data_IF_649050002697
#
_entry.id   IF_649050002697
#
_cell.length_a   1.000
_cell.length_b   1.000
_cell.length_c   1.000
_cell.angle_alpha   90.00
_cell.angle_beta   90.00
_cell.angle_gamma   90.00
#
_symmetry.space_group_name_H-M   'P 1'
#
loop_
_entity.id
_entity.type
_entity.pdbx_description
1 polymer ?
#
# COMPACT_ATOMS: atom_id res chain seq x y z
N UNK A 1 -71.38 39.07 -8.36
CA UNK A 1 -69.95 39.03 -8.39
C UNK A 1 -68.60 39.42 -7.78
N UNK A 2 -68.62 37.73 -7.22
CA UNK A 2 -67.46 37.83 -6.18
C UNK A 2 -67.20 36.09 -5.88
N UNK A 3 -67.19 35.22 -6.86
CA UNK A 3 -67.45 33.81 -6.64
C UNK A 3 -65.74 33.86 -7.88
N UNK A 4 -65.78 34.07 -8.91
CA UNK A 4 -64.66 33.78 -9.52
C UNK A 4 -63.22 34.35 -8.55
N UNK A 5 -63.20 35.90 -7.48
CA UNK A 5 -62.23 35.92 -6.89
C UNK A 5 -61.86 35.42 -5.75
N UNK A 6 -62.77 34.55 -5.33
CA UNK A 6 -62.80 33.96 -4.12
C UNK A 6 -61.99 32.27 -4.87
N UNK A 7 -62.52 31.92 -5.74
CA UNK A 7 -61.71 30.72 -6.40
C UNK A 7 -60.31 30.98 -7.01
N UNK A 8 -60.17 32.33 -7.45
CA UNK A 8 -58.62 32.77 -7.83
C UNK A 8 -57.33 32.79 -6.80
N UNK A 9 -57.80 32.98 -5.51
CA UNK A 9 -57.19 33.56 -4.10
C UNK A 9 -57.05 32.10 -3.39
N UNK A 10 -58.20 31.13 -3.76
CA UNK A 10 -57.82 29.91 -3.07
C UNK A 10 -57.12 29.36 -4.44
N UNK A 11 -56.63 29.17 -5.53
CA UNK A 11 -56.06 28.71 -5.98
C UNK A 11 -54.64 29.31 -5.80
N UNK A 12 -54.60 30.31 -5.96
CA UNK A 12 -53.01 30.93 -5.19
C UNK A 12 -52.83 30.65 -3.74
N UNK A 13 -53.08 30.32 -2.99
CA UNK A 13 -52.96 29.81 -1.57
C UNK A 13 -52.12 28.34 -1.51
N UNK A 14 -53.20 28.23 -2.35
CA UNK A 14 -52.91 26.45 -2.72
C UNK A 14 -51.88 26.00 -3.50
N UNK A 15 -51.39 27.20 -4.47
CA UNK A 15 -49.92 26.94 -5.01
C UNK A 15 -48.83 27.24 -3.79
N UNK A 16 -49.29 28.19 -3.33
CA UNK A 16 -48.26 28.77 -2.13
C UNK A 16 -47.63 27.08 -0.64
N UNK A 17 -49.12 26.58 -0.82
CA UNK A 17 -49.15 25.56 -0.14
C UNK A 17 -47.87 24.87 -0.04
N UNK A 18 -48.58 24.26 -1.98
CA UNK A 18 -47.38 23.30 -2.40
C UNK A 18 -45.88 23.64 -2.40
N UNK A 19 -45.49 24.93 -2.69
CA UNK A 19 -44.64 25.52 -2.73
C UNK A 19 -43.58 25.10 -1.63
N UNK A 20 -44.09 25.69 -0.63
CA UNK A 20 -43.74 25.44 1.07
C UNK A 20 -43.66 24.24 0.91
N UNK A 21 -44.73 23.12 1.09
CA UNK A 21 -44.23 21.49 1.08
C UNK A 21 -43.12 21.13 0.27
N UNK A 22 -42.72 21.41 -0.56
CA UNK A 22 -41.80 21.19 -1.66
C UNK A 22 -41.10 21.60 -1.23
N UNK A 23 -40.64 23.04 -0.75
CA UNK A 23 -39.01 23.61 -0.60
C UNK A 23 -39.32 22.83 1.19
N UNK A 24 -39.57 22.63 2.17
CA UNK A 24 -39.72 22.83 3.15
C UNK A 24 -39.54 21.38 3.42
N UNK A 25 -40.55 20.34 3.27
CA UNK A 25 -40.39 18.76 3.42
C UNK A 25 -40.31 17.67 2.41
N UNK A 26 -40.21 18.10 1.27
CA UNK A 26 -39.87 17.36 -0.05
C UNK A 26 -38.35 17.49 -0.44
N UNK A 27 -37.80 18.29 -0.41
CA UNK A 27 -36.44 18.52 -0.84
C UNK A 27 -35.58 18.24 0.38
N UNK A 28 -35.49 18.81 1.65
CA UNK A 28 -34.70 18.37 2.63
C UNK A 28 -34.88 16.52 2.75
N UNK A 29 -36.02 15.82 2.09
CA UNK A 29 -36.33 14.77 2.55
C UNK A 29 -35.90 14.02 1.43
N UNK A 30 -35.68 14.46 0.33
CA UNK A 30 -35.11 14.22 -0.87
C UNK A 30 -33.23 14.08 -0.55
N UNK A 31 -32.87 14.96 -0.19
CA UNK A 31 -31.44 15.77 0.42
C UNK A 31 -30.90 14.20 1.21
N UNK A 32 -32.04 14.28 2.44
CA UNK A 32 -31.95 13.18 3.22
C UNK A 32 -31.24 12.08 2.71
N UNK A 33 -32.25 11.93 1.72
CA UNK A 33 -32.15 10.61 0.76
C UNK A 33 -30.90 10.42 -0.11
N UNK A 34 -30.63 11.30 -0.32
CA UNK A 34 -29.39 11.28 -1.08
C UNK A 34 -27.73 12.14 -0.66
N UNK A 35 -27.84 12.24 0.87
CA UNK A 35 -26.39 12.36 1.50
C UNK A 35 -26.93 10.47 2.39
N UNK A 36 -26.06 10.01 1.57
CA UNK A 36 -25.72 9.02 1.82
C UNK A 36 -24.31 8.83 2.89
N UNK A 37 -25.10 8.93 4.71
CA UNK A 37 -23.88 9.08 5.63
C UNK A 37 -22.39 8.06 4.98
N UNK A 38 -21.64 9.03 4.46
CA UNK A 38 -20.30 7.71 4.18
C UNK A 38 -19.95 7.50 5.37
N UNK A 39 -20.16 5.97 5.19
CA UNK A 39 -19.25 5.46 6.28
C UNK A 39 -17.97 5.65 6.45
N UNK A 40 -17.20 5.99 7.77
CA UNK A 40 -15.69 5.79 7.87
C UNK A 40 -15.35 5.02 7.29
N UNK A 41 -14.32 5.28 6.66
CA UNK A 41 -13.26 4.00 5.81
C UNK A 41 -12.40 3.38 6.91
N UNK A 42 -12.13 4.01 7.98
CA UNK A 42 -11.18 3.74 9.13
C UNK A 42 -11.96 3.44 10.10
N UNK A 43 -12.44 2.41 10.27
CA UNK A 43 -13.02 2.21 11.87
C UNK A 43 -12.76 1.24 12.44
N UNK A 44 -11.35 0.34 11.91
CA UNK A 44 -10.95 -1.04 12.64
C UNK A 44 -10.51 0.31 14.43
N UNK A 45 -10.22 -0.84 15.36
CA UNK A 45 -9.75 -0.61 16.46
C UNK A 45 -8.57 -0.49 16.87
N UNK A 46 -7.85 -1.25 15.58
CA UNK A 46 -6.23 -1.65 15.57
C UNK A 46 -5.86 -1.05 14.76
N UNK A 47 -5.24 0.11 14.38
CA UNK A 47 -4.05 1.01 14.22
C UNK A 47 -2.68 0.58 13.72
N UNK A 48 -2.18 0.61 12.44
CA UNK A 48 -1.33 -0.07 11.36
C UNK A 48 -0.02 -0.16 12.64
N UNK A 49 -0.03 0.75 13.43
CA UNK A 49 1.69 0.72 14.36
C UNK A 49 1.21 -0.44 15.54
N UNK A 50 -0.01 -0.46 15.83
CA UNK A 50 -0.57 -1.92 17.53
C UNK A 50 -0.59 -2.57 16.15
N UNK A 51 -0.90 -2.64 15.04
CA UNK A 51 -0.68 -4.34 14.17
C UNK A 51 0.92 -4.78 14.36
N UNK A 52 1.50 -3.77 14.01
CA UNK A 52 3.34 -4.15 13.68
C UNK A 52 4.06 -4.63 15.30
N UNK A 53 3.53 -3.87 15.89
CA UNK A 53 3.85 -3.91 17.46
C UNK A 53 3.46 -5.58 18.04
N UNK A 54 2.24 -5.48 17.93
CA UNK A 54 1.66 -7.10 17.69
C UNK A 54 2.22 -8.02 17.53
N UNK A 55 2.62 -8.17 16.15
CA UNK A 55 3.54 -9.22 15.31
C UNK A 55 4.83 -9.16 16.15
N UNK A 56 5.75 -7.99 16.19
CA UNK A 56 7.02 -8.02 16.73
C UNK A 56 6.91 -8.60 18.41
N UNK A 57 5.83 -8.76 18.89
CA UNK A 57 5.96 -8.70 20.69
C UNK A 57 5.17 -9.93 20.77
N UNK A 58 4.74 -10.62 19.82
CA UNK A 58 3.89 -11.74 19.39
C UNK A 58 4.40 -13.01 19.23
N UNK A 59 3.71 -14.26 18.95
CA UNK A 59 4.40 -15.46 18.63
C UNK A 59 5.72 -15.29 17.93
N UNK A 60 6.70 -15.65 17.87
CA UNK A 60 7.64 -15.59 16.89
C UNK A 60 7.14 -16.21 15.41
N UNK A 61 6.64 -16.76 15.26
CA UNK A 61 5.81 -17.00 13.47
C UNK A 61 5.11 -16.24 13.56
N UNK A 62 4.76 -15.77 13.81
CA UNK A 62 3.97 -14.29 13.34
C UNK A 62 4.68 -13.16 12.49
N UNK A 63 5.76 -12.83 13.23
CA UNK A 63 6.52 -12.31 12.10
C UNK A 63 7.24 -12.91 11.39
N UNK A 64 7.18 -14.22 10.94
CA UNK A 64 7.78 -15.25 9.55
C UNK A 64 6.36 -15.37 8.51
N UNK A 65 5.55 -15.56 9.11
CA UNK A 65 3.87 -15.59 8.28
C UNK A 65 4.19 -14.27 7.72
N UNK A 66 4.00 -13.04 8.17
CA UNK A 66 3.25 -11.65 7.75
C UNK A 66 4.70 -10.79 7.55
N UNK A 67 5.83 -11.13 7.75
CA UNK A 67 7.04 -10.41 6.75
C UNK A 67 8.04 -11.29 6.30
N UNK A 68 8.23 -12.65 6.26
CA UNK A 68 8.69 -13.78 6.01
C UNK A 68 9.68 -13.60 6.66
N UNK A 69 10.39 -13.16 7.65
CA UNK A 69 11.58 -12.57 8.35
C UNK A 69 11.73 -13.05 9.87
N UNK A 70 12.37 -13.08 10.72
CA UNK A 70 12.85 -13.19 12.00
C UNK A 70 12.79 -11.73 12.48
N UNK A 71 11.76 -11.69 13.80
CA UNK A 71 11.85 -10.39 14.82
C UNK A 71 13.29 -9.74 14.85
N UNK A 72 14.19 -10.33 14.90
CA UNK A 72 15.06 -10.13 15.20
C UNK A 72 16.14 -9.08 14.01
N UNK A 73 16.20 -9.78 12.68
CA UNK A 73 16.24 -9.46 11.37
C UNK A 73 15.76 -7.75 11.36
N UNK A 74 14.23 -8.00 11.43
CA UNK A 74 13.15 -6.45 11.44
C UNK A 74 13.61 -5.61 12.28
N UNK A 75 14.15 -5.27 13.46
CA UNK A 75 14.55 -4.92 14.23
C UNK A 75 15.88 -4.54 13.97
N UNK A 76 16.71 -5.48 13.28
CA UNK A 76 18.01 -5.00 13.16
C UNK A 76 18.03 -4.38 11.86
N UNK A 77 16.92 -4.14 10.91
CA UNK A 77 16.77 -3.58 9.29
C UNK A 77 16.32 -2.14 10.05
N UNK A 78 14.94 -1.82 10.61
CA UNK A 78 14.87 -0.83 11.29
C UNK A 78 15.27 0.23 11.76
N UNK A 79 16.60 -0.81 12.68
CA UNK A 79 17.18 0.07 13.64
C UNK A 79 18.90 1.09 12.69
N UNK A 80 19.14 -0.09 11.25
CA UNK A 80 19.94 0.53 10.39
C UNK A 80 19.27 1.43 9.64
N UNK A 81 18.38 1.36 9.05
CA UNK A 81 17.14 2.89 8.73
C UNK A 81 17.16 3.71 9.58
N UNK A 82 16.93 4.01 10.60
CA UNK A 82 17.00 4.81 11.35
C UNK A 82 18.32 5.39 11.77
N UNK A 83 19.59 4.80 11.93
CA UNK A 83 21.06 5.26 12.56
C UNK A 83 21.73 5.93 10.88
N UNK A 84 21.49 5.23 9.75
CA UNK A 84 21.86 5.60 8.72
C UNK A 84 20.80 7.36 7.91
N UNK A 85 20.04 7.49 8.61
CA UNK A 85 18.73 8.38 8.25
C UNK A 85 18.25 8.05 6.98
N UNK A 86 18.26 6.90 6.81
CA UNK A 86 17.63 6.69 5.09
C UNK A 86 15.95 7.15 5.27
N UNK A 87 15.36 6.15 6.76
CA UNK A 87 13.81 6.83 7.12
C UNK A 87 13.91 7.26 7.98
N UNK A 88 12.68 8.09 7.98
CA UNK A 88 12.77 8.95 9.18
C UNK A 88 11.02 8.90 9.91
N UNK A 89 10.88 8.81 11.36
CA UNK A 89 9.73 8.66 11.93
C UNK A 89 8.76 9.91 11.62
N UNK A 90 7.67 9.76 11.20
CA UNK A 90 6.66 10.90 10.73
C UNK A 90 5.93 10.79 12.06
N UNK A 91 5.18 12.27 12.52
CA UNK A 91 3.69 12.26 12.94
C UNK A 91 2.90 11.30 13.50
N UNK A 92 2.69 10.42 11.99
CA UNK A 92 1.35 9.45 11.90
C UNK A 92 2.07 7.99 11.86
N UNK A 93 3.14 7.40 11.28
CA UNK A 93 3.66 6.51 10.91
C UNK A 93 4.76 6.37 11.31
N UNK A 94 5.80 5.50 12.05
CA UNK A 94 6.99 5.53 12.72
C UNK A 94 7.89 4.82 11.29
N UNK A 95 8.76 4.29 11.62
CA UNK A 95 9.88 3.43 10.74
C UNK A 95 9.78 1.88 10.27
N UNK A 96 9.09 1.37 11.69
CA UNK A 96 8.95 0.06 11.62
C UNK A 96 7.28 -0.33 10.99
N UNK A 97 6.54 0.83 11.08
CA UNK A 97 5.54 0.54 10.36
C UNK A 97 5.15 0.51 8.77
N UNK A 98 6.26 1.98 8.47
CA UNK A 98 6.94 1.82 7.28
C UNK A 98 7.25 0.98 6.56
N UNK A 99 8.69 0.21 7.13
CA UNK A 99 9.15 -1.23 7.32
C UNK A 99 8.03 -2.44 6.82
N UNK A 100 7.06 -2.50 8.17
CA UNK A 100 5.72 -3.59 8.09
C UNK A 100 5.09 -3.25 6.52
N UNK A 101 4.61 -1.96 6.23
CA UNK A 101 3.63 -1.73 5.17
C UNK A 101 4.87 -2.48 4.01
N UNK A 102 5.81 -2.00 3.84
CA UNK A 102 6.66 -2.93 2.32
C UNK A 102 6.36 -4.43 2.42
N UNK A 103 6.86 -5.01 3.73
CA UNK A 103 7.68 -6.00 3.77
C UNK A 103 6.46 -6.75 3.69
N UNK A 104 5.40 -6.29 4.20
CA UNK A 104 3.23 -7.25 3.98
C UNK A 104 3.11 -6.92 2.54
N UNK A 105 3.70 -6.32 1.75
CA UNK A 105 3.12 -6.20 0.52
C UNK A 105 3.81 -6.74 -0.30
N UNK A 106 5.00 -6.99 0.10
CA UNK A 106 5.79 -7.84 -0.77
C UNK A 106 6.27 -9.69 -0.15
N UNK A 107 5.10 -10.06 0.93
CA UNK A 107 5.57 -11.02 1.32
C UNK A 107 3.61 -11.70 0.90
N UNK A 108 2.79 -11.29 0.70
CA UNK A 108 1.16 -11.30 0.69
C UNK A 108 1.09 -10.76 -0.72
N UNK A 109 1.93 -9.97 -2.16
CA UNK A 109 1.28 -9.53 -2.93
C UNK A 109 0.23 -8.24 -3.01
N UNK A 110 0.22 -8.07 -1.55
CA UNK A 110 -1.16 -6.99 -1.57
C UNK A 110 -1.35 -5.76 -2.22
N UNK A 111 -2.22 -5.64 -2.82
CA UNK A 111 -2.81 -4.39 -3.32
C UNK A 111 -2.96 -3.25 -2.27
N UNK A 112 -2.48 -2.17 -2.47
CA UNK A 112 -2.71 -0.34 -1.75
C UNK A 112 -3.96 -0.79 -1.23
N UNK A 113 -5.37 -1.44 -1.68
CA UNK A 113 -6.49 -1.24 -1.14
C UNK A 113 -6.58 -2.54 0.53
N UNK A 114 -5.39 -3.62 0.78
CA UNK A 114 -5.46 -4.45 0.98
C UNK A 114 -4.93 -3.56 2.50
N UNK A 115 -3.96 -2.98 2.14
CA UNK A 115 -2.71 -2.29 3.08
C UNK A 115 -3.88 -1.16 3.37
N UNK A 116 -4.48 -0.48 2.93
CA UNK A 116 -5.46 0.26 3.68
C UNK A 116 -6.43 -0.30 4.84
N UNK A 117 -6.63 -1.30 4.43
CA UNK A 117 -7.70 -2.00 5.38
C UNK A 117 -6.74 -2.94 6.66
N UNK A 118 -5.59 -3.07 5.97
CA UNK A 118 -4.73 -3.42 7.22
C UNK A 118 -4.22 -2.25 8.37
N UNK A 119 -3.65 -1.33 7.76
CA UNK A 119 -2.51 -0.41 8.71
C UNK A 119 -3.81 1.09 8.76
N UNK A 120 -4.87 0.62 8.10
CA UNK A 120 -5.60 2.21 8.53
C UNK A 120 -5.28 3.31 8.23
N UNK A 121 -4.43 3.43 7.02
CA UNK A 121 -4.08 4.68 6.68
C UNK A 121 -4.91 4.79 5.12
N UNK A 122 -4.61 6.55 4.92
CA UNK A 122 -5.25 6.56 3.40
C UNK A 122 -4.01 5.70 2.38
N UNK A 123 -5.11 5.82 1.11
CA UNK A 123 -3.62 4.99 -0.16
C UNK A 123 -2.81 6.05 -0.69
N UNK A 124 -2.96 7.19 -0.22
CA UNK A 124 -1.74 8.35 -0.55
C UNK A 124 -0.89 8.02 0.87
N UNK A 125 -1.25 8.04 2.10
CA UNK A 125 -0.35 7.78 3.21
C UNK A 125 0.51 6.57 2.89
N UNK A 126 -0.34 5.22 2.31
CA UNK A 126 0.65 4.18 1.89
C UNK A 126 1.45 4.05 0.90
N UNK A 127 0.88 4.45 0.22
CA UNK A 127 1.84 4.90 -1.11
C UNK A 127 2.93 5.53 -1.09
N UNK A 128 3.05 6.37 -0.46
CA UNK A 128 4.06 7.34 -0.39
C UNK A 128 5.18 6.67 0.57
N UNK A 129 4.65 5.74 1.79
CA UNK A 129 5.65 5.36 2.38
C UNK A 129 6.17 4.24 1.77
N UNK A 130 5.44 3.24 1.49
CA UNK A 130 6.06 2.45 0.74
C UNK A 130 7.26 2.89 -0.19
N UNK A 131 6.73 4.10 -1.09
CA UNK A 131 7.34 4.38 -2.41
C UNK A 131 8.77 5.03 -1.72
N UNK A 132 8.67 5.92 -0.35
CA UNK A 132 9.92 5.78 0.10
C UNK A 132 10.56 4.72 0.92
N UNK A 133 10.65 3.26 1.55
CA UNK A 133 10.87 2.67 1.58
C UNK A 133 11.87 2.11 0.44
N UNK A 134 11.22 1.94 -0.59
CA UNK A 134 11.65 1.48 -2.30
C UNK A 134 12.58 1.87 -2.82
N UNK A 135 12.78 3.38 -2.78
CA UNK A 135 13.96 4.24 -2.94
C UNK A 135 15.30 4.07 -2.11
N UNK A 136 14.79 3.60 -1.13
CA UNK A 136 15.88 3.24 -0.31
C UNK A 136 16.87 1.97 -0.80
N UNK A 137 15.96 1.09 -1.19
CA UNK A 137 16.63 -0.45 -1.79
C UNK A 137 18.37 -0.10 -2.38
N UNK A 138 17.98 0.77 -3.23
CA UNK A 138 19.09 0.45 -4.44
C UNK A 138 20.36 0.70 -3.75
N UNK A 139 20.37 1.90 -2.18
CA UNK A 139 21.60 2.03 -1.56
C UNK A 139 21.73 1.04 -0.58
N UNK A 140 21.15 0.31 0.13
CA UNK A 140 21.12 -0.86 0.51
C UNK A 140 21.67 -1.99 -0.14
N UNK A 141 21.34 -2.30 -1.36
CA UNK A 141 22.09 -3.49 -2.49
C UNK A 141 23.40 -3.28 -2.63
N UNK A 142 24.10 -2.34 -2.36
CA UNK A 142 25.70 -2.59 -2.65
C UNK A 142 26.58 -2.42 -0.61
N UNK A 143 25.87 -3.11 -0.24
CA UNK A 143 26.04 -3.65 1.11
C UNK A 143 25.69 -5.03 1.02
N UNK A 144 24.80 -4.91 0.94
CA UNK A 144 24.05 -6.70 1.39
C UNK A 144 24.19 -7.57 -0.02
N UNK A 145 24.16 -6.97 -1.12
CA UNK A 145 24.29 -8.18 -2.43
C UNK A 145 25.88 -7.90 -2.55
N UNK A 146 26.65 -8.97 -2.08
CA UNK A 146 28.17 -9.38 -2.76
C UNK A 146 28.00 -10.18 -3.85
N UNK A 147 28.56 -9.60 -4.94
CA UNK A 147 28.63 -10.28 -6.31
C UNK A 147 29.23 -11.96 -6.03
N UNK A 148 29.15 -12.52 -6.56
CA UNK A 148 29.46 -13.87 -6.36
C UNK A 148 31.40 -13.63 -7.11
N UNK A 149 32.22 -14.25 -6.93
CA UNK A 149 33.55 -14.31 -7.53
C UNK A 149 33.64 -15.41 -9.18
N UNK A 150 33.64 -14.18 -10.57
CA UNK A 150 32.80 -14.67 -11.68
C UNK A 150 33.79 -15.75 -12.22
N UNK A 151 35.13 -15.86 -10.95
CA UNK A 151 36.17 -17.20 -11.88
C UNK A 151 35.95 -18.31 -10.84
N UNK A 152 35.19 -18.08 -9.59
CA UNK A 152 34.74 -19.95 -8.84
C UNK A 152 32.99 -19.74 -8.58
N UNK A 153 32.53 -21.18 -9.09
CA UNK A 153 31.81 -21.34 -9.10
C UNK A 153 31.48 -22.30 -7.82
N UNK A 154 30.14 -21.69 -7.19
CA UNK A 154 30.10 -22.61 -6.06
C UNK A 154 29.79 -23.57 -5.95
N UNK A 155 30.59 -24.63 -4.85
CA UNK A 155 30.54 -26.07 -4.94
C UNK A 155 29.16 -26.56 -4.74
N UNK A 156 28.03 -26.24 -4.34
CA UNK A 156 26.34 -26.72 -4.64
C UNK A 156 26.36 -27.26 -5.94
N UNK A 157 26.70 -25.83 -6.80
CA UNK A 157 26.38 -26.08 -8.05
C UNK A 157 27.26 -26.84 -9.14
N UNK A 158 28.46 -27.28 -8.83
CA UNK A 158 29.47 -28.11 -9.07
C UNK A 158 29.28 -29.68 -8.89
N UNK A 159 28.82 -29.78 -7.81
CA UNK A 159 28.54 -31.22 -7.11
C UNK A 159 27.05 -31.39 -7.64
N UNK A 160 26.00 -31.15 -8.50
CA UNK A 160 24.70 -31.11 -9.05
C UNK A 160 24.89 -31.35 -10.40
N UNK A 161 24.87 -32.63 -10.72
CA UNK A 161 24.85 -32.91 -11.61
C UNK A 161 23.55 -32.42 -13.40
N UNK A 162 22.78 -32.22 -12.06
CA UNK A 162 21.30 -30.90 -12.75
C UNK A 162 21.52 -29.62 -13.71
N UNK A 163 22.91 -29.39 -13.06
CA UNK A 163 23.46 -28.13 -13.15
C UNK A 163 24.68 -27.93 -14.49
N UNK A 164 24.74 -29.41 -15.09
CA UNK A 164 25.73 -29.37 -16.13
C UNK A 164 24.73 -29.86 -17.41
N UNK A 165 25.39 -28.99 -18.44
CA UNK A 165 26.87 -28.26 -19.25
C UNK A 165 26.63 -26.33 -18.47
N UNK A 166 25.48 -25.83 -17.88
CA UNK A 166 25.00 -24.95 -17.39
C UNK A 166 25.53 -24.00 -16.32
N UNK A 167 27.09 -24.23 -16.08
CA UNK A 167 28.26 -24.03 -15.52
C UNK A 167 28.52 -22.95 -15.26
N UNK A 168 28.37 -22.49 -16.78
CA UNK A 168 29.27 -21.57 -17.39
C UNK A 168 28.35 -20.46 -17.70
N UNK A 169 27.11 -20.95 -17.92
CA UNK A 169 25.68 -19.67 -18.08
C UNK A 169 25.23 -18.75 -17.14
N UNK A 170 25.86 -19.44 -15.19
CA UNK A 170 25.76 -18.22 -13.93
C UNK A 170 26.69 -17.02 -14.59
N UNK A 171 27.52 -17.44 -15.22
CA UNK A 171 28.54 -15.99 -15.87
C UNK A 171 27.60 -15.03 -16.64
N UNK A 172 27.09 -15.61 -17.44
CA UNK A 172 26.68 -14.93 -18.51
C UNK A 172 25.00 -14.21 -17.95
N UNK A 173 24.72 -14.87 -16.92
CA UNK A 173 23.35 -14.27 -16.31
C UNK A 173 23.62 -13.31 -15.65
N UNK A 174 25.08 -13.04 -14.75
CA UNK A 174 25.42 -11.66 -13.88
C UNK A 174 25.85 -10.52 -14.57
N UNK A 175 26.41 -10.81 -16.05
CA UNK A 175 27.22 -9.88 -16.29
C UNK A 175 26.46 -8.54 -17.13
N UNK A 176 24.90 -9.10 -17.40
CA UNK A 176 24.04 -8.07 -18.00
C UNK A 176 23.52 -7.40 -16.64
N UNK A 177 23.10 -7.68 -15.38
CA UNK A 177 22.67 -7.19 -14.77
C UNK A 177 23.82 -5.98 -13.93
N UNK A 178 25.27 -6.13 -14.25
CA UNK A 178 25.98 -4.73 -13.72
C UNK A 178 26.30 -4.21 -14.60
N UNK A 179 26.16 -3.96 -15.91
CA UNK A 179 26.41 -3.22 -17.10
C UNK A 179 25.46 -2.18 -16.99
N UNK A 180 24.07 -2.39 -16.81
CA UNK A 180 22.65 -1.60 -17.09
C UNK A 180 22.44 -0.93 -16.32
N UNK A 181 23.01 0.09 -15.63
CA UNK A 181 22.14 1.03 -14.38
C UNK A 181 20.84 1.33 -14.84
N UNK A 182 20.27 0.38 -16.07
CA UNK A 182 18.69 0.64 -16.33
C UNK A 182 17.74 -0.39 -16.09
N UNK A 183 18.70 -2.05 -15.65
CA UNK A 183 18.22 -2.99 -15.70
C UNK A 183 17.14 -3.14 -14.42
N UNK A 184 17.30 -2.47 -13.29
CA UNK A 184 16.70 -2.56 -12.02
C UNK A 184 15.33 -2.06 -12.33
N UNK A 185 14.99 -0.95 -13.14
CA UNK A 185 13.70 -0.77 -13.66
C UNK A 185 12.94 -1.71 -14.19
N UNK A 186 13.52 -2.20 -14.97
CA UNK A 186 13.11 -3.09 -16.24
C UNK A 186 12.45 -4.79 -15.47
N UNK A 187 13.20 -5.30 -14.24
CA UNK A 187 12.35 -6.40 -14.04
C UNK A 187 11.55 -5.58 -12.82
N UNK A 188 11.83 -4.52 -11.95
CA UNK A 188 10.58 -3.85 -11.57
C UNK A 188 9.55 -3.32 -12.08
N UNK A 189 9.95 -2.74 -13.09
CA UNK A 189 8.91 -1.79 -13.88
C UNK A 189 7.92 -3.11 -14.83
N UNK A 190 8.14 -4.25 -14.77
CA UNK A 190 7.20 -5.51 -15.07
C UNK A 190 6.14 -5.28 -13.79
N UNK A 191 6.95 -5.65 -12.67
CA UNK A 191 5.84 -5.58 -11.54
C UNK A 191 4.70 -4.29 -11.78
N UNK A 192 5.62 -3.31 -11.84
CA UNK A 192 4.43 -1.74 -11.87
C UNK A 192 3.57 -2.37 -13.02
N UNK A 193 3.85 -2.21 -13.99
CA UNK A 193 3.15 -2.40 -15.20
C UNK A 193 2.29 -3.19 -15.03
N UNK A 194 2.18 -4.28 -14.66
CA UNK A 194 0.78 -5.09 -13.97
C UNK A 194 -0.20 -4.82 -13.50
N UNK A 195 0.23 -3.51 -12.42
CA UNK A 195 -0.54 -2.27 -11.75
C UNK A 195 -1.73 -1.49 -12.72
N UNK A 196 -0.98 -1.13 -13.49
CA UNK A 196 -1.05 -0.39 -14.58
C UNK A 196 -2.25 -0.69 -15.32
N UNK A 197 -2.33 -1.83 -15.84
CA UNK A 197 -3.15 -2.79 -16.54
C UNK A 197 -4.44 -2.97 -15.90
N UNK A 198 -4.98 -2.22 -14.59
CA UNK A 198 -5.97 -2.42 -13.92
C UNK A 198 -6.66 -0.99 -13.54
N UNK A 199 -6.71 0.06 -14.53
CA UNK A 199 -6.92 1.02 -14.11
C UNK A 199 -7.84 1.52 -15.50
N UNK A 200 -8.60 0.38 -16.09
CA UNK A 200 -9.31 1.01 -17.40
C UNK A 200 -10.60 -0.12 -17.23
#
# INVERSE_FOLDING_TARGET
>A
MGSWEEDVRQFMLDEEELDDELFFVIVPAVMSCLYDEKMPEHTSSLPGATKVKEILEGHENWCKSEFRMEVEIFRAIANLLRAENLLRDTRGVKIEEQLGMFLFMLSHNASIETLKKAFQHSSETIHRKVNEVFDIIPTLTHRFIKLPNPNQTHAKILSNPRFMPFVQVSHICCLPLYHSKHTIPTILGSFLRAELHWRH
#
